data_IF_698482064117
#
_entry.id   IF_698482064117
#
_cell.length_a   1.000
_cell.length_b   1.000
_cell.length_c   1.000
_cell.angle_alpha   90.00
_cell.angle_beta   90.00
_cell.angle_gamma   90.00
#
_symmetry.space_group_name_H-M   'P 1'
#
loop_
_entity.id
_entity.type
_entity.pdbx_description
1 polymer ?
#
# COMPACT_ATOMS: atom_id res chain seq x y z
N UNK A 1 -21.10 4.34 5.83
CA UNK A 1 -19.63 4.06 5.84
C UNK A 1 -18.88 4.27 6.87
N UNK A 2 -18.42 3.53 7.11
CA UNK A 2 -17.89 3.24 9.01
C UNK A 2 -16.87 3.90 9.03
N UNK A 3 -15.39 4.29 7.92
CA UNK A 3 -14.84 4.99 7.80
C UNK A 3 -14.81 6.66 6.73
N UNK A 4 -14.99 7.76 7.03
CA UNK A 4 -14.88 8.53 5.97
C UNK A 4 -13.96 9.78 5.88
N UNK A 5 -13.50 10.16 4.70
CA UNK A 5 -12.13 10.57 4.56
C UNK A 5 -12.59 12.38 4.62
N UNK A 6 -11.73 12.93 5.15
CA UNK A 6 -12.10 14.65 4.70
C UNK A 6 -12.10 14.93 2.89
N UNK A 7 -12.57 15.58 2.43
CA UNK A 7 -12.40 16.49 1.50
C UNK A 7 -10.99 16.85 1.28
N UNK A 8 -10.38 17.13 0.41
CA UNK A 8 -8.93 17.42 0.02
C UNK A 8 -8.61 18.29 -1.09
N UNK A 9 -7.65 19.00 -0.96
CA UNK A 9 -7.21 20.04 -2.78
C UNK A 9 -5.44 18.78 -3.00
N UNK A 10 -5.77 18.31 -3.94
CA UNK A 10 -5.47 17.02 -3.95
C UNK A 10 -4.41 18.13 -5.28
N UNK A 11 -2.80 17.72 -5.12
CA UNK A 11 -1.88 17.99 -5.94
C UNK A 11 -1.35 16.77 -6.48
N UNK A 12 -0.29 16.81 -7.55
CA UNK A 12 0.62 15.45 -7.94
C UNK A 12 1.57 15.67 -7.23
N UNK A 13 1.78 14.21 -6.80
CA UNK A 13 3.49 14.55 -5.78
C UNK A 13 4.86 15.61 -6.09
N UNK A 14 4.61 15.60 -7.78
CA UNK A 14 5.77 15.97 -8.36
C UNK A 14 5.79 17.34 -8.88
N UNK A 15 4.26 18.00 -8.64
CA UNK A 15 4.62 19.68 -8.28
C UNK A 15 5.17 20.02 -7.60
N UNK A 16 5.93 21.44 -7.78
CA UNK A 16 6.59 22.02 -6.78
C UNK A 16 6.11 23.52 -7.14
N UNK A 17 6.45 24.11 -5.50
CA UNK A 17 5.89 25.52 -5.68
C UNK A 17 4.93 26.03 -5.27
N UNK A 18 4.08 27.66 -5.03
CA UNK A 18 3.09 27.67 -4.29
C UNK A 18 1.50 26.76 -4.47
N UNK A 19 1.68 25.99 -5.66
CA UNK A 19 0.69 25.57 -5.38
C UNK A 19 0.43 24.62 -4.38
N UNK A 20 1.54 23.95 -4.08
CA UNK A 20 1.17 22.95 -2.65
C UNK A 20 1.05 23.39 -1.75
N UNK A 21 1.98 24.55 -0.99
CA UNK A 21 1.45 25.00 -0.07
C UNK A 21 0.14 25.38 0.62
N UNK A 22 -0.31 26.02 -1.37
CA UNK A 22 -1.69 26.45 -0.99
C UNK A 22 -2.77 25.49 -0.86
N UNK A 23 -2.03 24.05 -1.38
CA UNK A 23 -3.56 23.05 -1.12
C UNK A 23 -3.41 22.23 -0.12
N UNK A 24 -2.08 22.46 0.27
CA UNK A 24 -1.97 21.79 2.08
C UNK A 24 -2.62 22.75 2.49
N UNK A 25 -2.79 23.95 2.67
CA UNK A 25 -3.16 24.96 3.72
C UNK A 25 -5.20 25.31 3.29
N UNK A 26 -5.67 25.02 2.14
CA UNK A 26 -6.96 24.88 1.62
C UNK A 26 -7.47 23.67 2.46
N UNK A 27 -6.68 22.36 2.46
CA UNK A 27 -7.14 21.19 2.57
C UNK A 27 -7.30 21.37 4.04
N UNK A 28 -6.56 21.98 5.60
CA UNK A 28 -6.31 22.26 6.76
C UNK A 28 -8.39 22.94 6.92
N UNK A 29 -8.08 24.15 6.39
CA UNK A 29 -9.28 24.48 6.02
C UNK A 29 -10.97 23.78 5.87
N UNK A 30 -10.75 22.88 5.10
CA UNK A 30 -11.57 21.93 4.54
C UNK A 30 -11.99 20.75 5.60
N UNK A 31 -10.60 20.42 6.37
CA UNK A 31 -11.13 19.72 7.58
C UNK A 31 -11.63 20.66 8.66
N UNK A 32 -11.68 21.82 8.89
CA UNK A 32 -12.43 22.41 9.85
C UNK A 32 -13.98 22.53 9.90
N UNK A 33 -14.28 22.38 8.36
CA UNK A 33 -15.25 22.60 7.89
C UNK A 33 -16.11 21.12 7.66
N UNK A 34 -15.38 20.16 7.41
CA UNK A 34 -15.90 18.62 7.53
C UNK A 34 -15.92 18.40 8.80
N UNK A 35 -15.84 18.46 9.58
CA UNK A 35 -15.83 18.24 11.27
C UNK A 35 -16.86 18.73 11.70
N UNK A 36 -17.15 19.95 11.14
CA UNK A 36 -18.15 20.92 11.74
C UNK A 36 -19.41 20.29 11.07
N UNK A 37 -19.35 19.71 10.08
CA UNK A 37 -20.57 19.31 9.66
C UNK A 37 -20.40 18.14 9.56
N UNK A 38 -19.69 16.84 10.52
CA UNK A 38 -20.13 15.83 10.94
C UNK A 38 -20.65 15.26 11.82
N UNK A 39 -21.85 15.21 11.88
CA UNK A 39 -23.47 15.43 13.01
C UNK A 39 -23.20 13.89 13.17
N UNK A 40 -22.70 12.94 13.08
CA UNK A 40 -22.64 11.42 13.60
C UNK A 40 -21.37 10.44 14.12
N UNK A 41 -20.57 11.86 14.87
CA UNK A 41 -19.31 11.01 15.25
C UNK A 41 -19.00 9.68 15.86
N UNK A 42 -20.14 9.35 16.64
CA UNK A 42 -20.47 8.20 17.29
C UNK A 42 -20.53 6.64 16.62
N UNK A 43 -21.34 7.03 15.40
CA UNK A 43 -21.50 5.96 14.03
C UNK A 43 -20.24 6.03 13.20
N UNK A 44 -19.72 7.06 12.59
CA UNK A 44 -18.42 6.90 11.53
C UNK A 44 -17.26 7.52 12.19
N UNK A 45 -16.13 7.44 11.73
CA UNK A 45 -14.83 7.75 12.13
C UNK A 45 -14.32 8.66 10.95
N UNK A 46 -14.36 9.70 11.55
CA UNK A 46 -14.16 11.16 9.97
C UNK A 46 -11.99 11.20 10.46
N UNK A 47 -11.46 10.32 8.94
CA UNK A 47 -10.04 10.82 8.98
C UNK A 47 -9.52 11.89 8.16
N UNK A 48 -8.66 12.73 8.51
CA UNK A 48 -8.43 13.72 7.50
C UNK A 48 -7.23 13.08 6.63
N UNK A 49 -6.66 13.85 6.00
CA UNK A 49 -5.26 13.26 5.21
C UNK A 49 -4.44 14.33 5.12
N UNK A 50 -3.19 14.04 5.57
CA UNK A 50 -1.87 14.87 5.69
C UNK A 50 -1.03 15.11 3.94
N UNK A 51 -1.23 16.12 3.99
CA UNK A 51 -0.90 16.73 2.51
C UNK A 51 0.37 17.65 2.65
N UNK A 52 1.29 18.12 1.35
CA UNK A 52 2.67 19.13 1.57
C UNK A 52 3.44 17.73 0.37
N UNK A 53 2.99 17.08 -0.23
CA UNK A 53 3.39 16.64 -1.30
C UNK A 53 5.06 15.94 -0.53
N UNK A 54 5.87 15.95 -1.43
CA UNK A 54 7.30 15.83 -1.59
C UNK A 54 8.35 16.95 -0.53
N UNK A 55 7.60 18.20 0.12
CA UNK A 55 8.16 19.11 0.67
C UNK A 55 8.09 18.91 2.36
N UNK A 56 8.75 18.42 2.83
CA UNK A 56 9.47 18.20 3.91
C UNK A 56 8.72 18.84 5.39
N UNK A 57 8.74 20.44 4.97
CA UNK A 57 8.47 21.35 5.95
C UNK A 57 6.73 21.70 5.87
N UNK A 58 6.40 21.71 4.38
CA UNK A 58 4.80 21.67 3.76
C UNK A 58 4.10 20.27 4.65
N UNK A 59 5.07 18.86 4.75
CA UNK A 59 4.64 17.90 5.16
C UNK A 59 4.25 17.85 6.87
N UNK A 60 5.41 18.12 7.33
CA UNK A 60 6.05 18.36 8.80
C UNK A 60 4.89 19.28 9.15
N UNK A 61 4.58 20.56 8.76
CA UNK A 61 3.63 21.16 9.27
C UNK A 61 1.77 20.98 8.75
N UNK A 62 1.87 20.46 8.25
CA UNK A 62 0.22 19.37 7.75
C UNK A 62 -0.12 18.79 9.15
N UNK A 63 0.69 17.68 8.96
CA UNK A 63 0.41 16.38 10.36
C UNK A 63 0.47 17.27 11.70
N UNK A 64 1.29 17.84 11.88
CA UNK A 64 1.68 19.04 13.15
C UNK A 64 0.30 19.80 13.25
N UNK A 65 -0.33 20.50 12.12
CA UNK A 65 -1.52 20.86 12.18
C UNK A 65 -3.04 20.01 12.56
N UNK A 66 -2.80 18.96 11.60
CA UNK A 66 -3.82 17.72 11.88
C UNK A 66 -4.13 17.29 12.96
N UNK A 67 -3.27 17.14 13.74
CA UNK A 67 -2.63 16.32 14.63
C UNK A 67 -3.98 16.97 16.07
N UNK A 68 -3.56 18.50 15.92
CA UNK A 68 -4.34 19.30 16.96
C UNK A 68 -5.80 18.97 16.65
N UNK A 69 -6.23 18.62 16.07
CA UNK A 69 -7.91 18.10 15.78
C UNK A 69 -7.91 16.99 16.45
N UNK A 70 -6.82 15.88 16.98
CA UNK A 70 -7.57 14.71 17.59
C UNK A 70 -8.52 13.62 17.33
N UNK A 71 -8.33 13.60 15.79
CA UNK A 71 -9.24 12.17 14.71
C UNK A 71 -9.11 11.26 15.63
N UNK A 72 -10.12 10.24 14.89
CA UNK A 72 -10.23 9.17 15.03
C UNK A 72 -9.23 8.11 14.41
N UNK A 73 -8.36 8.90 13.83
CA UNK A 73 -7.50 7.89 12.81
C UNK A 73 -7.13 9.29 12.00
N UNK A 74 -5.52 8.77 10.91
CA UNK A 74 -5.16 9.63 10.13
C UNK A 74 -4.51 9.42 8.71
N UNK A 75 -4.87 9.74 7.60
CA UNK A 75 -4.69 8.91 6.46
C UNK A 75 -3.44 9.85 5.62
N UNK A 76 -2.59 9.26 4.83
CA UNK A 76 -1.20 10.15 4.21
C UNK A 76 -1.77 10.07 2.71
N UNK A 77 -1.52 11.57 2.44
CA UNK A 77 -2.18 11.76 1.35
C UNK A 77 -0.94 11.73 0.13
N UNK A 78 -1.40 11.94 -0.82
CA UNK A 78 -0.48 12.32 -2.21
C UNK A 78 0.92 11.77 -2.43
N UNK A 79 1.11 10.24 -1.82
CA UNK A 79 2.44 9.60 -2.44
C UNK A 79 1.80 7.71 -3.13
N UNK A 80 1.25 8.29 -3.87
CA UNK A 80 0.47 6.75 -4.61
C UNK A 80 1.27 6.68 -6.26
N UNK A 81 2.22 6.91 -6.50
CA UNK A 81 3.30 7.21 -7.55
C UNK A 81 3.68 8.39 -8.64
N UNK A 82 4.45 8.22 -9.11
CA UNK A 82 5.20 9.62 -9.60
C UNK A 82 6.79 9.99 -9.15
N UNK A 83 6.65 9.80 -7.59
CA UNK A 83 7.70 9.94 -6.83
C UNK A 83 8.86 9.32 -6.96
N UNK A 84 10.03 9.80 -6.74
CA UNK A 84 11.16 8.86 -6.46
C UNK A 84 11.33 7.88 -5.02
N UNK A 85 11.69 6.79 -5.42
CA UNK A 85 11.49 5.66 -4.01
C UNK A 85 11.87 6.31 -2.88
N UNK A 86 13.30 6.94 -2.79
CA UNK A 86 13.68 7.33 -2.09
C UNK A 86 13.25 8.81 -1.01
N UNK A 87 12.64 9.35 -2.21
CA UNK A 87 11.21 10.56 -1.72
C UNK A 87 10.08 10.06 -0.79
N UNK A 88 9.72 8.90 -1.50
CA UNK A 88 8.36 8.22 -0.77
C UNK A 88 8.63 7.69 0.36
N UNK A 89 9.89 7.09 0.68
CA UNK A 89 9.48 6.27 1.95
C UNK A 89 9.96 7.85 3.32
N UNK A 90 10.74 8.58 2.92
CA UNK A 90 11.25 9.56 3.87
C UNK A 90 10.04 10.62 4.30
N UNK A 91 9.28 10.52 3.01
CA UNK A 91 7.96 11.32 3.00
C UNK A 91 6.20 10.34 4.13
N UNK A 92 6.83 9.34 4.23
CA UNK A 92 5.90 8.55 4.73
C UNK A 92 6.66 8.28 6.26
N UNK A 93 7.53 7.97 6.72
CA UNK A 93 8.60 8.06 7.86
C UNK A 93 7.84 9.78 8.45
N UNK A 94 8.53 10.04 8.00
CA UNK A 94 8.12 12.10 8.41
C UNK A 94 6.71 12.03 9.10
N UNK A 95 5.87 11.48 7.99
CA UNK A 95 4.20 11.39 8.36
C UNK A 95 3.63 10.51 9.97
N UNK A 96 4.36 9.46 9.81
CA UNK A 96 4.40 8.45 10.57
C UNK A 96 4.46 8.84 12.02
N UNK A 97 6.11 9.37 12.37
CA UNK A 97 6.83 10.06 13.63
C UNK A 97 5.86 11.04 14.18
N UNK A 98 5.61 11.78 13.48
CA UNK A 98 4.91 12.98 14.33
C UNK A 98 3.09 12.66 13.91
N UNK A 99 2.77 11.35 13.93
CA UNK A 99 1.45 10.57 13.96
C UNK A 99 1.16 10.36 15.14
N UNK A 100 0.03 10.11 16.13
CA UNK A 100 -0.32 9.45 17.60
C UNK A 100 -0.18 8.08 17.71
N UNK A 101 0.41 7.35 18.28
CA UNK A 101 0.84 6.08 18.43
C UNK A 101 -0.03 5.27 18.76
N UNK A 102 -1.36 5.98 18.74
CA UNK A 102 -2.77 4.97 19.66
C UNK A 102 -3.62 5.23 18.78
N UNK A 103 -3.52 5.84 17.09
CA UNK A 103 -4.31 6.11 16.52
C UNK A 103 -3.94 5.13 14.97
N UNK A 104 -5.12 4.64 14.32
CA UNK A 104 -4.39 4.12 12.75
C UNK A 104 -4.14 4.92 11.61
N UNK A 105 -2.83 4.63 11.35
CA UNK A 105 -2.65 5.09 10.20
C UNK A 105 -2.45 5.10 8.84
N UNK A 106 -3.66 5.39 7.70
CA UNK A 106 -3.63 4.96 6.19
C UNK A 106 -2.71 5.60 5.43
N UNK A 107 -2.03 4.79 4.96
CA UNK A 107 -1.34 5.15 3.57
C UNK A 107 -2.14 4.77 2.51
N UNK A 108 -2.50 5.82 1.69
CA UNK A 108 -3.26 5.37 0.48
C UNK A 108 -2.92 5.22 -1.07
N UNK A 109 -3.63 4.79 -1.62
CA UNK A 109 -2.81 4.39 -3.32
C UNK A 109 -1.78 3.61 -3.19
N UNK A 110 -1.17 2.77 -2.09
CA UNK A 110 0.13 1.97 -2.06
C UNK A 110 -0.47 0.43 -2.05
N UNK A 111 0.46 -0.04 -2.90
CA UNK A 111 -0.35 -1.63 -3.08
C UNK A 111 0.60 -2.79 -3.69
N UNK A 112 1.80 -2.39 -3.78
CA UNK A 112 3.09 -3.09 -4.56
C UNK A 112 3.66 -3.95 -2.90
N UNK A 113 4.04 -5.77 -3.32
CA UNK A 113 4.02 -6.36 -2.27
C UNK A 113 5.15 -5.74 -1.13
N UNK A 114 6.17 -5.29 -1.80
CA UNK A 114 7.86 -4.80 -0.79
C UNK A 114 6.79 -3.76 -0.55
N UNK A 115 6.09 -2.51 -0.90
CA UNK A 115 6.15 -1.45 -0.31
C UNK A 115 4.83 -1.70 0.94
N UNK A 116 3.90 -2.53 0.40
CA UNK A 116 3.24 -3.30 1.89
C UNK A 116 4.21 -3.48 3.06
N UNK A 117 5.02 -4.45 3.06
CA UNK A 117 6.03 -4.90 4.04
C UNK A 117 6.65 -3.80 4.27
N UNK A 118 7.36 -2.62 3.41
CA UNK A 118 8.55 -1.75 4.06
C UNK A 118 7.75 -0.51 4.85
N UNK A 119 6.28 -0.35 4.26
CA UNK A 119 5.39 1.04 4.89
C UNK A 119 4.67 0.48 6.60
N UNK A 120 4.80 -0.94 6.50
CA UNK A 120 4.39 -1.64 7.62
C UNK A 120 5.50 -1.62 8.58
N UNK A 121 6.78 -1.39 8.20
CA UNK A 121 7.71 -1.48 9.07
C UNK A 121 8.14 0.19 9.58
N UNK A 122 7.90 0.96 8.34
CA UNK A 122 7.78 2.16 8.85
C UNK A 122 6.12 2.76 9.26
N UNK A 123 5.55 2.10 10.06
CA UNK A 123 4.31 2.28 11.15
C UNK A 123 2.96 3.18 10.60
N UNK A 124 2.77 2.66 9.05
CA UNK A 124 1.35 2.28 8.51
C UNK A 124 0.51 1.15 9.02
N UNK A 125 -0.80 1.58 9.31
CA UNK A 125 -1.56 0.07 9.24
C UNK A 125 -2.87 0.00 8.72
N UNK A 126 -3.30 0.81 7.69
CA UNK A 126 -3.57 0.53 6.67
C UNK A 126 -3.71 1.02 5.44
N UNK A 127 -4.36 0.10 4.13
CA UNK A 127 -3.66 0.23 3.02
C UNK A 127 -4.61 0.52 1.91
N UNK A 128 -4.69 0.84 0.92
CA UNK A 128 -5.52 0.77 -0.40
C UNK A 128 -4.68 0.55 -1.38
N UNK A 129 -5.55 -0.32 -2.91
CA UNK A 129 -4.70 0.30 -4.01
C UNK A 129 -5.74 -0.74 -4.97
N UNK A 130 -5.51 -0.13 -6.52
CA UNK A 130 -6.17 -0.66 -7.26
C UNK A 130 -4.92 -2.06 -8.03
N UNK A 131 -4.09 -2.20 -7.14
CA UNK A 131 -2.92 -2.55 -7.71
C UNK A 131 -3.38 -4.29 -7.98
N UNK A 132 -3.86 -4.87 -6.83
CA UNK A 132 -4.48 -6.76 -7.58
C UNK A 132 -4.99 -6.41 -8.49
N UNK A 133 -6.51 -5.46 -8.99
CA UNK A 133 -7.41 -5.76 -9.70
C UNK A 133 -6.93 -5.72 -10.83
N UNK A 134 -6.07 -4.12 -11.04
CA UNK A 134 -5.58 -3.78 -12.14
C UNK A 134 -4.46 -4.84 -12.76
N UNK A 135 -3.26 -5.33 -11.99
CA UNK A 135 -2.80 -6.10 -12.66
C UNK A 135 -3.19 -7.57 -13.55
N UNK A 136 -4.21 -7.79 -12.37
CA UNK A 136 -5.18 -9.09 -13.06
C UNK A 136 -5.77 -8.71 -14.49
N UNK A 137 -6.35 -7.63 -14.98
CA UNK A 137 -6.51 -6.91 -15.93
C UNK A 137 -5.42 -7.10 -17.30
N UNK A 138 -3.89 -7.08 -16.62
CA UNK A 138 -3.56 -7.33 -17.52
C UNK A 138 -2.31 -8.56 -17.82
N UNK A 139 -3.39 -10.11 -17.14
CA UNK A 139 -3.21 -11.15 -17.36
C UNK A 139 -1.73 -11.92 -16.17
N UNK A 140 -1.90 -10.81 -15.42
CA UNK A 140 -0.91 -11.10 -13.93
C UNK A 140 -1.49 -11.73 -12.84
N UNK A 141 -0.88 -12.75 -12.12
CA UNK A 141 -0.49 -12.77 -11.21
C UNK A 141 -0.15 -12.60 -10.37
N UNK A 142 -0.49 -12.18 -8.73
CA UNK A 142 0.43 -11.93 -7.94
C UNK A 142 0.97 -13.02 -6.84
N UNK A 143 2.70 -13.40 -6.82
CA UNK A 143 3.04 -14.33 -5.75
C UNK A 143 4.52 -13.82 -5.44
N UNK A 144 5.13 -14.56 -4.18
CA UNK A 144 5.71 -14.27 -2.99
C UNK A 144 7.36 -13.81 -3.99
N UNK A 145 7.52 -14.28 -5.26
CA UNK A 145 8.68 -13.68 -5.89
C UNK A 145 7.97 -12.57 -6.97
N UNK A 146 7.31 -12.11 -6.91
CA UNK A 146 6.74 -10.87 -7.44
C UNK A 146 5.45 -11.30 -8.64
N UNK A 147 5.67 -11.62 -9.82
CA UNK A 147 4.53 -11.45 -10.64
C UNK A 147 4.75 -12.84 -11.93
N UNK A 148 3.64 -13.24 -12.05
CA UNK A 148 3.05 -14.04 -13.06
C UNK A 148 2.84 -13.30 -14.46
N UNK A 149 3.54 -13.57 -15.10
CA UNK A 149 2.99 -12.33 -16.73
C UNK A 149 2.35 -13.91 -17.38
N UNK A 150 1.00 -14.41 -17.58
CA UNK A 150 0.58 -15.50 -17.73
C UNK A 150 0.08 -15.09 -19.42
N UNK A 151 0.56 -14.26 -19.65
CA UNK A 151 0.44 -13.90 -21.31
C UNK A 151 1.82 -14.97 -22.02
N UNK A 152 3.18 -15.07 -21.13
CA UNK A 152 4.36 -15.41 -21.70
C UNK A 152 3.90 -17.02 -22.42
N UNK A 153 4.58 -17.56 -23.29
CA UNK A 153 4.83 -18.72 -24.17
C UNK A 153 5.36 -19.87 -23.14
N UNK A 154 6.09 -19.24 -21.67
CA UNK A 154 6.56 -20.44 -21.05
C UNK A 154 5.46 -20.90 -20.52
N UNK A 155 4.49 -20.19 -20.03
CA UNK A 155 3.46 -20.90 -19.01
C UNK A 155 2.23 -21.90 -20.05
N UNK A 156 2.10 -21.97 -21.11
CA UNK A 156 1.31 -22.91 -21.80
C UNK A 156 1.82 -24.38 -21.67
N UNK A 157 2.43 -24.68 -21.52
CA UNK A 157 2.38 -26.23 -20.84
C UNK A 157 2.54 -26.37 -19.39
N UNK A 158 2.68 -25.07 -18.35
CA UNK A 158 2.89 -25.37 -17.30
C UNK A 158 1.51 -25.48 -16.04
N UNK A 159 1.71 -27.07 -15.85
CA UNK A 159 0.56 -27.33 -15.48
C UNK A 159 0.57 -27.35 -13.97
N UNK A 160 1.30 -25.98 -12.82
CA UNK A 160 1.39 -25.96 -11.85
C UNK A 160 0.45 -25.01 -11.65
N UNK A 161 -0.40 -25.21 -9.98
CA UNK A 161 -1.13 -24.08 -9.95
C UNK A 161 -0.18 -22.36 -9.99
N UNK A 162 -1.28 -21.06 -9.90
CA UNK A 162 -0.48 -20.17 -9.49
C UNK A 162 0.45 -20.29 -8.46
N UNK A 163 0.06 -20.75 -7.41
CA UNK A 163 0.73 -20.66 -5.93
C UNK A 163 0.15 -22.12 -5.03
N UNK A 164 0.68 -23.15 -4.90
CA UNK A 164 0.59 -24.24 -4.56
C UNK A 164 0.51 -24.52 -2.71
N UNK A 165 0.84 -22.88 -2.25
CA UNK A 165 0.19 -22.84 -1.26
C UNK A 165 -0.48 -21.81 -0.63
N UNK A 166 -1.38 -21.32 -1.97
CA UNK A 166 -2.37 -20.44 -2.23
C UNK A 166 -3.94 -21.44 -1.28
N UNK A 167 -4.76 -20.68 -0.60
CA UNK A 167 -6.29 -21.17 0.04
C UNK A 167 -7.13 -20.34 -0.78
N UNK A 168 -6.94 -19.78 -1.72
CA UNK A 168 -7.77 -19.02 -2.62
C UNK A 168 -8.42 -19.73 -3.37
N UNK A 169 -10.00 -19.73 -3.99
CA UNK A 169 -11.04 -20.63 -4.14
C UNK A 169 -10.17 -20.83 -5.91
N UNK A 170 -9.73 -20.04 -6.67
CA UNK A 170 -8.80 -20.40 -7.51
C UNK A 170 -8.15 -21.49 -7.99
N UNK A 171 -7.04 -21.36 -6.87
CA UNK A 171 -5.94 -22.77 -6.38
C UNK A 171 -6.39 -23.51 -5.84
N UNK A 172 -7.42 -23.58 -4.92
CA UNK A 172 -8.28 -24.87 -4.56
C UNK A 172 -8.47 -25.47 -6.00
N UNK A 173 -9.49 -25.20 -7.13
CA UNK A 173 -9.89 -25.42 -8.00
C UNK A 173 -9.19 -26.06 -8.61
N UNK A 174 -8.03 -26.00 -8.42
CA UNK A 174 -6.76 -26.63 -9.73
C UNK A 174 -6.96 -25.76 -10.78
N UNK A 175 -6.97 -24.46 -10.50
CA UNK A 175 -6.55 -23.63 -12.24
C UNK A 175 -5.33 -23.69 -12.13
N UNK A 176 -4.99 -24.10 -13.87
CA UNK A 176 -3.25 -24.10 -13.82
C UNK A 176 -3.30 -22.95 -14.62
N UNK A 177 -1.65 -22.50 -14.73
CA UNK A 177 -1.08 -21.54 -15.42
C UNK A 177 -1.14 -21.83 -16.80
N UNK A 178 -1.04 -23.23 -17.20
CA UNK A 178 -1.47 -23.38 -18.49
C UNK A 178 -3.17 -22.80 -19.02
N UNK A 179 -3.76 -23.58 -18.19
CA UNK A 179 -5.20 -22.96 -18.41
C UNK A 179 -5.27 -21.89 -18.62
N UNK A 180 -5.28 -20.56 -17.41
CA UNK A 180 -4.66 -19.25 -17.55
C UNK A 180 -4.27 -18.75 -18.31
N UNK A 181 -3.01 -19.09 -18.90
CA UNK A 181 -2.23 -18.60 -20.17
C UNK A 181 -3.22 -18.84 -21.43
N UNK A 182 -3.98 -19.43 -21.93
CA UNK A 182 -4.98 -20.34 -22.66
C UNK A 182 -5.54 -18.97 -22.52
N UNK A 183 -6.18 -18.37 -21.68
CA UNK A 183 -7.89 -17.69 -21.66
C UNK A 183 -7.42 -16.44 -21.20
N UNK A 184 -6.30 -15.71 -20.48
CA UNK A 184 -6.04 -14.38 -20.26
C UNK A 184 -5.83 -14.19 -21.72
N UNK A 185 -6.61 -12.34 -21.41
CA UNK A 185 -6.71 -11.41 -22.58
C UNK A 185 -7.70 -12.27 -23.64
N UNK A 186 -8.28 -13.09 -23.42
CA UNK A 186 -9.57 -13.75 -24.76
C UNK A 186 -10.67 -13.64 -24.19
N UNK A 187 -10.72 -14.19 -22.85
CA UNK A 187 -12.29 -14.19 -21.96
C UNK A 187 -11.90 -13.98 -20.43
N UNK A 188 -13.06 -12.90 -20.15
CA UNK A 188 -13.42 -12.07 -18.95
C UNK A 188 -12.93 -12.83 -17.68
N UNK A 189 -13.45 -14.10 -17.90
CA UNK A 189 -13.62 -15.24 -16.68
C UNK A 189 -12.32 -15.45 -16.15
N UNK A 190 -11.18 -14.90 -17.17
CA UNK A 190 -9.68 -14.69 -16.61
C UNK A 190 -9.29 -13.76 -15.59
N UNK A 191 -9.85 -12.80 -15.87
CA UNK A 191 -9.54 -11.71 -14.80
C UNK A 191 -10.49 -11.84 -13.67
N UNK A 192 -11.91 -12.20 -13.70
CA UNK A 192 -12.44 -12.37 -12.43
C UNK A 192 -11.42 -13.63 -11.80
N UNK A 193 -10.98 -14.50 -12.57
CA UNK A 193 -9.66 -15.79 -11.55
C UNK A 193 -8.50 -14.92 -11.05
N UNK A 194 -7.89 -14.00 -11.70
CA UNK A 194 -6.85 -13.42 -11.16
C UNK A 194 -7.33 -12.23 -10.54
N UNK A 195 -8.41 -11.80 -10.30
CA UNK A 195 -8.43 -10.58 -9.35
C UNK A 195 -9.25 -11.15 -7.72
N UNK A 196 -9.63 -12.53 -7.93
CA UNK A 196 -10.08 -13.37 -6.85
C UNK A 196 -8.32 -13.40 -6.55
N UNK A 197 -7.23 -14.67 -6.46
CA UNK A 197 -6.26 -14.65 -6.60
C UNK A 197 -5.75 -13.41 -6.06
N UNK A 198 -5.42 -12.64 -6.89
CA UNK A 198 -4.45 -11.40 -6.78
C UNK A 198 -5.12 -10.67 -4.92
N UNK A 199 -6.60 -10.58 -4.49
CA UNK A 199 -6.43 -9.73 -3.60
C UNK A 199 -6.29 -10.76 -2.57
N UNK A 200 -6.72 -12.19 -2.51
CA UNK A 200 -6.20 -13.54 -1.87
C UNK A 200 -4.63 -12.89 -1.53
N UNK A 201 -4.09 -13.05 -2.43
CA UNK A 201 -2.03 -13.00 -1.84
C UNK A 201 -2.83 -11.95 -1.00
N UNK A 202 -3.34 -10.34 -1.69
CA UNK A 202 -3.01 -8.96 -0.66
C UNK A 202 -3.01 -9.62 0.92
N UNK A 203 -4.23 -10.15 0.95
CA UNK A 203 -4.79 -10.18 2.60
C UNK A 203 -3.70 -11.23 2.95
N UNK A 204 -3.64 -12.56 2.31
CA UNK A 204 -2.47 -13.43 3.15
C UNK A 204 -1.44 -12.45 2.96
N UNK A 205 -0.83 -11.48 2.87
CA UNK A 205 0.39 -11.16 3.25
C UNK A 205 0.36 -10.18 4.34
N UNK A 206 -0.53 -9.52 4.10
CA UNK A 206 -1.13 -8.68 5.29
C UNK A 206 -1.33 -9.27 6.56
N UNK A 207 -2.18 -10.22 6.53
CA UNK A 207 -1.98 -11.73 7.63
C UNK A 207 -1.01 -11.97 8.23
N UNK A 208 0.01 -12.21 7.44
CA UNK A 208 1.43 -12.35 7.65
C UNK A 208 2.42 -11.72 8.54
N UNK A 209 2.16 -10.38 7.79
CA UNK A 209 2.88 -9.03 8.68
C UNK A 209 2.71 -9.37 9.89
N UNK A 210 1.15 -8.75 9.85
CA UNK A 210 0.25 -9.31 11.09
C UNK A 210 1.04 -10.49 12.34
N UNK A 211 1.01 -11.24 12.12
CA UNK A 211 1.14 -12.90 12.72
C UNK A 211 3.02 -12.24 13.19
N UNK A 212 3.55 -12.19 12.38
CA UNK A 212 5.12 -12.05 12.33
C UNK A 212 5.46 -10.68 13.43
N UNK A 213 4.77 -9.87 13.58
CA UNK A 213 4.36 -8.88 14.41
C UNK A 213 4.07 -9.16 15.65
N UNK A 214 3.03 -9.81 16.14
CA UNK A 214 2.48 -10.59 17.28
C UNK A 214 3.61 -11.44 17.57
N UNK A 215 4.15 -12.36 17.23
CA UNK A 215 5.19 -13.72 17.27
C UNK A 215 6.74 -12.59 17.47
N UNK A 216 6.19 -11.29 17.74
CA UNK A 216 7.84 -10.70 17.61
C UNK A 216 9.23 -11.12 16.57
N UNK A 217 8.43 -11.46 15.77
CA UNK A 217 10.31 -11.41 14.62
C UNK A 217 9.68 -11.17 13.11
N UNK A 218 9.27 -9.83 13.80
CA UNK A 218 8.74 -9.18 12.00
C UNK A 218 9.83 -9.33 11.20
N UNK A 219 11.63 -8.36 12.14
CA UNK A 219 12.44 -8.45 11.26
C UNK A 219 13.26 -9.30 10.48
N UNK A 220 13.49 -10.70 11.11
CA UNK A 220 13.17 -12.18 10.45
C UNK A 220 12.23 -12.19 8.99
N UNK A 221 10.75 -11.96 9.20
CA UNK A 221 10.15 -11.84 8.40
C UNK A 221 10.65 -10.73 6.89
N UNK A 222 11.18 -9.96 7.24
CA UNK A 222 11.39 -8.75 6.05
C UNK A 222 12.39 -9.35 5.32
N UNK A 223 13.69 -10.17 6.45
CA UNK A 223 14.32 -10.59 5.57
C UNK A 223 14.35 -11.49 4.60
N UNK A 224 13.32 -12.33 5.02
CA UNK A 224 13.13 -13.39 4.40
C UNK A 224 12.51 -13.22 3.16
N UNK A 225 11.22 -11.96 3.22
CA UNK A 225 10.45 -11.86 2.33
C UNK A 225 11.26 -11.13 1.20
N UNK A 226 12.25 -10.29 1.39
CA UNK A 226 13.05 -9.37 0.91
C UNK A 226 14.41 -10.52 -0.46
N UNK A 227 14.58 -11.41 1.06
CA UNK A 227 15.82 -12.66 0.05
C UNK A 227 14.54 -12.79 -1.08
N UNK A 228 13.65 -13.58 -0.60
CA UNK A 228 12.75 -14.50 -1.76
C UNK A 228 12.59 -13.64 -2.62
N UNK A 229 11.84 -12.22 -2.69
CA UNK A 229 11.49 -11.22 -3.67
C UNK A 229 12.19 -11.04 -4.74
N UNK A 230 13.61 -10.37 -4.35
CA UNK A 230 14.85 -10.31 -5.14
C UNK A 230 15.17 -11.56 -5.81
N UNK A 231 15.68 -12.58 -4.74
CA UNK A 231 16.13 -13.53 -4.85
C UNK A 231 17.84 -13.00 -5.39
N UNK A 232 18.45 -13.49 -6.77
CA UNK A 232 19.93 -13.30 -7.16
C UNK A 232 19.39 -12.20 -7.23
N UNK A 233 18.81 -10.58 -7.46
CA UNK A 233 18.71 -9.61 -8.12
C UNK A 233 19.06 -8.42 -6.99
N UNK A 234 20.08 -7.40 -7.14
CA UNK A 234 20.33 -6.26 -6.45
C UNK A 234 18.83 -5.39 -5.69
N UNK A 235 19.20 -5.30 -4.16
CA UNK A 235 17.61 -5.29 -3.64
C UNK A 235 17.95 -3.56 -3.69
N UNK A 236 16.99 -2.59 -4.16
CA UNK A 236 16.99 -1.38 -4.07
C UNK A 236 17.36 -0.74 -3.46
N UNK A 237 18.17 -0.07 -2.91
CA UNK A 237 18.85 1.55 -2.45
C UNK A 237 18.40 1.88 -1.05
N UNK A 238 17.06 2.37 -2.05
CA UNK A 238 15.87 2.43 -1.37
C UNK A 238 15.30 2.04 -0.01
N UNK A 239 15.09 0.45 -0.35
CA UNK A 239 14.74 -0.71 0.23
C UNK A 239 15.88 -0.69 2.21
N UNK A 240 17.00 -0.64 1.62
CA UNK A 240 18.02 -1.05 2.68
C UNK A 240 18.12 0.44 3.48
N UNK A 241 17.90 1.72 2.85
CA UNK A 241 18.29 3.11 3.59
C UNK A 241 16.45 3.18 4.78
N UNK A 242 15.41 2.68 4.14
CA UNK A 242 14.60 2.91 4.81
C UNK A 242 14.01 1.61 6.11
N UNK A 243 14.56 0.54 5.86
CA UNK A 243 15.20 -0.41 7.23
C UNK A 243 16.06 -0.12 7.88
N UNK A 244 17.03 -0.14 7.57
CA UNK A 244 18.13 1.06 8.81
C UNK A 244 17.37 2.24 9.81
N UNK A 245 16.31 3.14 8.62
CA UNK A 245 15.88 3.75 9.30
C UNK A 245 14.67 3.54 11.17
N UNK A 246 14.43 2.38 10.75
CA UNK A 246 13.83 1.70 11.67
C UNK A 246 14.65 0.19 12.44
N UNK A 247 15.98 0.52 12.19
CA UNK A 247 17.03 -0.12 12.87
C UNK A 247 16.60 -1.86 12.06
N UNK A 248 15.89 -2.13 11.24
CA UNK A 248 16.43 -3.43 10.37
C UNK A 248 17.26 -3.36 10.10
N UNK A 249 18.52 -4.31 9.65
CA UNK A 249 19.23 -4.82 8.43
C UNK A 249 19.29 -5.48 8.13
N UNK A 250 19.43 -5.47 6.70
CA UNK A 250 18.90 -6.96 5.60
C UNK A 250 20.29 -7.66 5.50
#
# INVERSE_FOLDING_TARGET
>A
ADIIMQLDDVVSSTITGPRVEEAMGRSLRWLDRCMSAHSRPDEQSLFPIIQGGLDQNLREQSVKEIVKRNCPGYAIGGLSGGEDKDQFWRMVTLSTDYLPNDKPRYLMGVGFAIDLVICSALGCDMFDCVFPTRTARFGCALVDNGQLNLNKQIYEKDHRLIDDKCICSVCQSGYTRSYLNTIVNKETTACHLLTIHNVAYQMRLMSRIRQAIIEERFPEFIKEFVSNYYQDKDIPQWIINSLKSVNIQL
#
